data_IF_481817529795
#
_entry.id   IF_481817529795
#
_cell.length_a   1.000
_cell.length_b   1.000
_cell.length_c   1.000
_cell.angle_alpha   90.00
_cell.angle_beta   90.00
_cell.angle_gamma   90.00
#
_symmetry.space_group_name_H-M   'P 1'
#
loop_
_entity.id
_entity.type
_entity.pdbx_description
1 polymer ?
#
# COMPACT_ATOMS: atom_id res chain seq x y z
N UNK A 1 -0.30 -6.06 21.20
CA UNK A 1 -0.79 -5.18 20.35
C UNK A 1 0.46 -3.96 20.36
N UNK A 2 1.20 -3.44 18.68
CA UNK A 2 2.43 -2.71 19.53
C UNK A 2 1.64 -1.33 18.51
N UNK A 3 1.61 -0.71 19.36
CA UNK A 3 1.28 1.14 18.71
C UNK A 3 2.94 1.73 18.46
N UNK A 4 2.61 1.94 16.72
CA UNK A 4 3.70 2.87 16.37
C UNK A 4 3.31 4.27 16.93
N UNK A 5 4.37 5.12 17.84
CA UNK A 5 4.24 6.77 17.68
C UNK A 5 4.73 6.98 16.43
N UNK A 6 4.69 7.94 15.67
CA UNK A 6 4.96 8.48 14.27
C UNK A 6 5.23 9.75 15.20
N UNK A 7 6.58 10.01 15.24
CA UNK A 7 6.65 11.54 15.83
C UNK A 7 6.95 12.83 14.87
N UNK A 8 7.35 12.16 13.19
CA UNK A 8 7.51 12.68 11.90
C UNK A 8 7.43 11.91 11.23
N UNK A 9 7.16 12.81 10.08
CA UNK A 9 6.82 11.79 8.49
C UNK A 9 7.98 11.56 8.15
N UNK A 10 7.71 10.24 7.46
CA UNK A 10 8.63 9.55 7.03
C UNK A 10 8.26 9.00 5.26
N UNK A 11 9.52 8.50 4.42
CA UNK A 11 9.02 8.42 2.97
C UNK A 11 8.69 6.72 3.06
N UNK A 12 8.07 6.37 2.01
CA UNK A 12 7.87 4.86 1.62
C UNK A 12 8.03 4.65 0.13
N UNK A 13 8.67 4.36 -0.20
CA UNK A 13 9.38 3.16 -1.79
C UNK A 13 8.26 2.26 -2.13
N UNK A 14 7.69 2.61 -2.67
CA UNK A 14 7.21 0.62 -3.19
C UNK A 14 6.35 1.25 -4.62
N UNK A 15 5.10 0.08 -4.66
CA UNK A 15 4.69 0.16 -6.11
C UNK A 15 2.72 0.87 -5.54
N UNK A 16 2.32 1.55 -6.42
CA UNK A 16 1.35 1.86 -6.27
C UNK A 16 0.23 1.94 -7.43
N UNK A 17 -1.17 1.96 -7.02
CA UNK A 17 -2.04 1.89 -8.23
C UNK A 17 -3.54 2.57 -7.78
N UNK A 18 -4.91 3.13 -8.66
CA UNK A 18 -5.59 3.52 -8.07
C UNK A 18 -6.81 2.75 -8.15
N UNK A 19 -7.90 2.85 -7.15
CA UNK A 19 -9.34 2.39 -7.03
C UNK A 19 -10.18 3.09 -6.23
N UNK A 20 -11.04 2.60 -5.65
CA UNK A 20 -12.67 2.69 -5.10
C UNK A 20 -12.90 1.55 -4.32
N UNK A 21 -13.71 1.75 -3.56
CA UNK A 21 -14.21 0.80 -2.76
C UNK A 21 -15.37 -0.34 -3.69
N UNK A 22 -16.30 -0.17 -4.35
CA UNK A 22 -16.87 -0.26 -5.41
C UNK A 22 -16.25 -1.55 -6.36
N UNK A 23 -15.20 -1.10 -6.56
CA UNK A 23 -14.43 -2.09 -7.69
C UNK A 23 -13.42 -3.15 -6.77
N UNK A 24 -12.98 -2.62 -5.61
CA UNK A 24 -12.34 -3.96 -4.75
C UNK A 24 -13.38 -4.86 -4.03
N UNK A 25 -14.82 -4.25 -3.90
CA UNK A 25 -15.64 -5.40 -3.65
C UNK A 25 -16.35 -6.30 -5.05
N UNK A 26 -16.21 -5.49 -5.90
CA UNK A 26 -17.27 -6.48 -7.10
C UNK A 26 -15.84 -7.55 -7.95
N UNK A 27 -14.76 -8.01 -7.54
CA UNK A 27 -13.64 -8.64 -8.10
C UNK A 27 -13.41 -7.91 -9.31
N UNK A 28 -13.52 -6.87 -9.61
CA UNK A 28 -12.22 -5.92 -10.45
C UNK A 28 -10.94 -5.23 -9.40
N UNK A 29 -11.20 -5.36 -8.24
CA UNK A 29 -10.09 -4.95 -6.96
C UNK A 29 -8.54 -5.65 -7.41
N UNK A 30 -7.62 -4.39 -7.09
CA UNK A 30 -6.31 -4.25 -7.72
C UNK A 30 -5.53 -4.61 -6.88
N UNK A 31 -5.91 -4.22 -5.25
CA UNK A 31 -5.17 -4.25 -4.03
C UNK A 31 -4.60 -5.59 -3.99
N UNK A 32 -4.97 -6.54 -4.02
CA UNK A 32 -4.35 -7.88 -3.71
C UNK A 32 -3.58 -8.35 -4.95
N UNK A 33 -4.25 -7.84 -5.90
CA UNK A 33 -2.87 -7.95 -7.47
C UNK A 33 -1.43 -7.21 -6.81
N UNK A 34 -1.64 -5.76 -5.94
CA UNK A 34 -0.72 -4.86 -6.12
C UNK A 34 0.08 -5.19 -4.97
N UNK A 35 -0.18 -6.18 -3.91
CA UNK A 35 0.19 -7.42 -2.98
C UNK A 35 1.36 -8.11 -3.60
N UNK A 36 0.64 -8.66 -4.18
CA UNK A 36 1.22 -9.93 -4.97
C UNK A 36 2.39 -9.46 -5.68
N UNK A 37 2.25 -8.41 -6.48
CA UNK A 37 3.90 -7.63 -6.99
C UNK A 37 4.70 -7.34 -5.96
N UNK A 38 4.31 -6.65 -5.41
CA UNK A 38 5.49 -5.84 -4.13
C UNK A 38 6.08 -6.89 -3.36
N UNK A 39 5.59 -8.04 -2.90
CA UNK A 39 5.96 -9.05 -2.27
C UNK A 39 6.77 -9.88 -3.10
N UNK A 40 6.87 -9.93 -4.73
CA UNK A 40 7.84 -10.65 -5.38
C UNK A 40 8.72 -9.15 -5.70
N UNK A 41 8.53 -8.08 -5.90
CA UNK A 41 9.73 -7.29 -6.35
C UNK A 41 10.28 -7.11 -4.54
N UNK A 42 9.74 -7.54 -3.54
CA UNK A 42 10.56 -7.35 -2.13
C UNK A 42 10.99 -8.34 -1.86
N UNK A 43 10.83 -9.34 -2.35
CA UNK A 43 11.69 -10.96 -2.44
C UNK A 43 13.24 -10.98 -3.22
N UNK A 44 12.77 -10.32 -4.21
CA UNK A 44 13.90 -9.80 -5.16
C UNK A 44 15.49 -8.74 -4.92
N UNK A 45 14.89 -7.96 -3.79
CA UNK A 45 15.78 -6.80 -3.41
C UNK A 45 16.29 -6.93 -2.28
N UNK A 46 15.41 -8.20 -1.45
CA UNK A 46 16.58 -7.94 0.19
C UNK A 46 16.46 -9.13 0.51
N UNK A 47 18.39 -9.14 0.62
CA UNK A 47 19.12 -10.85 1.58
C UNK A 47 18.93 -10.84 2.70
N UNK A 48 18.16 -9.87 3.45
CA UNK A 48 19.10 -10.24 5.14
C UNK A 48 17.82 -8.75 6.28
N UNK A 49 16.77 -8.09 5.28
CA UNK A 49 16.34 -7.14 5.97
C UNK A 49 15.14 -7.31 6.37
N UNK A 50 14.05 -7.58 7.71
CA UNK A 50 12.99 -7.42 7.80
C UNK A 50 12.55 -6.37 7.70
N UNK A 51 12.15 -5.79 6.90
CA UNK A 51 11.58 -4.22 7.19
C UNK A 51 9.90 -4.23 6.61
N UNK A 52 9.77 -3.22 8.35
CA UNK A 52 8.42 -3.24 8.34
C UNK A 52 7.21 -2.77 6.64
N UNK A 53 5.95 -3.14 6.03
CA UNK A 53 5.59 -3.05 4.87
C UNK A 53 4.40 -1.97 5.38
N UNK A 54 4.20 -1.23 4.68
CA UNK A 54 3.56 -0.07 4.78
C UNK A 54 2.48 -0.11 3.79
N UNK A 55 1.15 0.10 4.36
CA UNK A 55 0.26 0.32 2.57
C UNK A 55 -0.36 1.61 3.23
N UNK A 56 -0.45 3.00 2.52
CA UNK A 56 -0.72 3.77 2.81
C UNK A 56 -1.74 4.34 1.76
N UNK A 57 -3.04 5.04 2.04
CA UNK A 57 -3.92 5.12 1.01
C UNK A 57 -4.12 6.57 1.57
N UNK A 58 -4.16 7.00 -0.06
CA UNK A 58 -4.03 8.70 -0.43
C UNK A 58 -4.53 9.19 -1.52
N UNK A 59 -4.76 10.84 -2.04
CA UNK A 59 -5.23 10.88 -2.72
C UNK A 59 -6.58 10.88 -3.06
N UNK A 60 -7.39 10.91 -1.61
CA UNK A 60 -8.92 10.56 -2.10
C UNK A 60 -9.81 11.71 -2.82
N UNK A 61 -10.54 11.06 -4.11
CA UNK A 61 -11.20 11.90 -4.64
C UNK A 61 -12.35 12.60 -3.49
N UNK A 62 -13.33 11.29 -3.05
CA UNK A 62 -14.11 11.99 -2.43
C UNK A 62 -14.31 11.33 -0.96
N UNK A 63 -13.65 11.36 -0.47
CA UNK A 63 -13.68 10.30 1.01
C UNK A 63 -13.42 8.63 0.49
N UNK A 64 -14.10 7.99 1.36
CA UNK A 64 -14.38 7.03 1.25
C UNK A 64 -15.49 6.29 0.35
N UNK A 65 -16.04 7.17 -0.50
CA UNK A 65 -16.86 7.37 -1.83
C UNK A 65 -16.46 7.64 -3.16
N UNK A 66 -15.12 7.77 -3.06
CA UNK A 66 -14.52 8.26 -4.49
C UNK A 66 -13.21 7.28 -4.80
N UNK A 67 -12.40 7.65 -5.90
CA UNK A 67 -11.52 6.75 -6.16
C UNK A 67 -10.57 7.58 -4.89
N UNK A 68 -9.54 6.52 -4.85
CA UNK A 68 -8.50 6.57 -3.97
C UNK A 68 -6.78 6.23 -4.44
N UNK A 69 -5.66 6.54 -4.24
CA UNK A 69 -4.58 5.74 -4.50
C UNK A 69 -4.14 4.79 -3.29
N UNK A 70 -3.43 3.86 -3.72
CA UNK A 70 -2.74 2.83 -2.44
C UNK A 70 -1.53 2.76 -2.88
N UNK A 71 -0.68 3.02 -1.99
CA UNK A 71 1.08 2.78 -2.21
C UNK A 71 1.56 1.60 -1.55
N UNK A 72 2.23 0.29 -1.59
CA UNK A 72 2.18 -0.51 -0.77
C UNK A 72 4.24 -0.26 -0.93
N UNK A 73 4.66 -0.35 0.20
CA UNK A 73 6.30 -0.27 0.32
C UNK A 73 6.74 -0.32 1.45
N UNK A 74 8.40 -0.17 1.19
CA UNK A 74 9.04 -0.29 2.89
C UNK A 74 9.62 1.27 2.98
N UNK A 75 9.96 1.63 4.11
CA UNK A 75 11.13 2.73 4.91
C UNK A 75 12.67 2.27 4.08
#
# INVERSE_FOLDING_TARGET
>A
MKILKLSEGFEICGLKTRTNNADEMSGRGVIANLWGEFLKFNASRSSAAKNEIYAAYYDYENGAQGEYSVLIGTC
#
